data_IF_509804745990
#
_entry.id   IF_509804745990
#
_cell.length_a   1.000
_cell.length_b   1.000
_cell.length_c   1.000
_cell.angle_alpha   90.00
_cell.angle_beta   90.00
_cell.angle_gamma   90.00
#
_symmetry.space_group_name_H-M   'P 1'
#
loop_
_entity.id
_entity.type
_entity.pdbx_description
1 polymer ?
#
# COMPACT_ATOMS: atom_id res chain seq x y z
N UNK A 1 -18.44 -30.71 25.16
CA UNK A 1 -17.18 -29.88 24.21
C UNK A 1 -16.18 -29.84 24.63
N UNK A 2 -15.18 -30.07 23.45
CA UNK A 2 -13.78 -29.98 23.90
C UNK A 2 -13.15 -29.21 24.21
N UNK A 3 -12.09 -29.12 25.24
CA UNK A 3 -11.34 -28.11 25.93
C UNK A 3 -10.04 -27.85 25.08
N UNK A 4 -9.97 -26.93 24.57
CA UNK A 4 -9.14 -26.26 23.98
C UNK A 4 -7.65 -26.38 24.91
N UNK A 5 -6.65 -27.39 23.82
CA UNK A 5 -5.59 -27.36 24.05
C UNK A 5 -4.33 -26.46 23.89
N UNK A 6 -4.26 -26.28 24.73
CA UNK A 6 -2.86 -24.87 24.22
C UNK A 6 -1.51 -25.25 24.27
N UNK A 7 -1.21 -26.52 24.76
CA UNK A 7 -0.31 -26.85 24.54
C UNK A 7 0.01 -27.87 23.04
N UNK A 8 -1.00 -28.40 23.03
CA UNK A 8 -0.74 -28.79 21.69
C UNK A 8 -1.00 -27.52 20.36
N UNK A 9 -1.79 -26.88 20.69
CA UNK A 9 -1.40 -25.44 19.74
C UNK A 9 -0.67 -25.06 19.83
N UNK A 10 0.00 -24.76 20.63
CA UNK A 10 1.50 -24.30 20.62
C UNK A 10 3.09 -24.91 20.14
N UNK A 11 2.55 -26.66 20.06
CA UNK A 11 3.64 -27.22 19.47
C UNK A 11 2.87 -27.15 17.97
N UNK A 12 2.11 -27.35 17.69
CA UNK A 12 1.44 -27.65 16.49
C UNK A 12 2.07 -26.06 15.60
N UNK A 13 1.92 -24.84 16.38
CA UNK A 13 2.16 -23.83 15.63
C UNK A 13 4.00 -23.62 15.43
N UNK A 14 4.52 -24.12 16.93
CA UNK A 14 6.32 -24.23 16.74
C UNK A 14 6.57 -25.18 15.54
N UNK A 15 5.52 -26.34 15.56
CA UNK A 15 6.14 -26.84 13.82
C UNK A 15 5.79 -26.28 12.50
N UNK A 16 4.78 -25.75 12.62
CA UNK A 16 4.19 -24.76 11.23
C UNK A 16 5.19 -23.90 10.84
N UNK A 17 5.64 -22.91 11.94
CA UNK A 17 5.50 -21.56 11.93
C UNK A 17 7.80 -21.52 11.62
N UNK A 18 7.61 -20.50 11.09
CA UNK A 18 9.48 -20.37 11.14
C UNK A 18 10.15 -20.30 12.61
N UNK A 19 11.64 -20.87 12.24
CA UNK A 19 12.43 -20.91 13.79
C UNK A 19 12.88 -19.59 13.80
N UNK A 20 12.46 -19.44 14.92
CA UNK A 20 12.98 -17.87 15.32
C UNK A 20 13.73 -17.80 15.94
N UNK A 21 14.60 -18.93 16.55
CA UNK A 21 16.17 -18.66 16.35
C UNK A 21 17.01 -18.67 15.64
N UNK A 22 16.61 -18.14 14.35
CA UNK A 22 17.70 -18.84 13.12
C UNK A 22 17.35 -17.21 12.38
N UNK A 23 18.32 -16.83 12.01
CA UNK A 23 18.19 -15.13 11.10
C UNK A 23 17.82 -15.86 9.97
N UNK A 24 16.61 -15.00 9.83
CA UNK A 24 16.52 -15.60 7.81
C UNK A 24 17.40 -14.27 6.88
N UNK A 25 18.15 -14.52 6.20
CA UNK A 25 18.95 -14.02 5.54
C UNK A 25 18.11 -13.78 4.11
N UNK A 26 18.28 -12.51 3.77
CA UNK A 26 17.67 -12.48 2.20
C UNK A 26 16.28 -12.79 2.02
N UNK A 27 15.36 -12.38 2.55
CA UNK A 27 13.76 -12.45 2.12
C UNK A 27 14.13 -11.77 0.33
N UNK A 28 12.81 -12.29 -0.15
CA UNK A 28 13.07 -12.09 -1.47
C UNK A 28 13.62 -10.61 -1.69
N UNK A 29 13.98 -10.18 -2.51
CA UNK A 29 14.57 -8.26 -2.20
C UNK A 29 13.14 -7.76 -3.14
N UNK A 30 12.85 -6.75 -2.75
CA UNK A 30 11.71 -5.83 -3.08
C UNK A 30 12.50 -5.22 -4.38
N UNK A 31 12.25 -5.61 -5.46
CA UNK A 31 12.38 -4.86 -6.66
C UNK A 31 11.24 -3.46 -6.86
N UNK A 32 12.17 -1.99 -6.95
CA UNK A 32 10.86 -1.26 -7.27
C UNK A 32 10.80 -1.21 -8.39
N UNK A 33 9.74 -0.36 -8.82
CA UNK A 33 8.81 -0.20 -10.29
C UNK A 33 9.89 0.41 -10.97
N UNK A 34 10.05 -0.34 -11.81
CA UNK A 34 11.02 1.13 -13.09
C UNK A 34 10.47 2.29 -13.81
N UNK A 35 10.90 3.17 -13.64
CA UNK A 35 10.63 4.62 -14.54
C UNK A 35 9.93 4.25 -15.71
N UNK A 36 8.98 4.84 -15.81
CA UNK A 36 8.33 5.17 -17.30
C UNK A 36 6.86 5.43 -17.51
N UNK A 37 6.13 5.17 -18.27
CA UNK A 37 4.69 4.90 -18.40
C UNK A 37 4.07 3.84 -18.52
N UNK A 38 3.36 3.86 -17.42
CA UNK A 38 2.29 2.51 -16.87
C UNK A 38 1.13 3.01 -16.68
N UNK A 39 0.35 1.77 -16.39
CA UNK A 39 -1.42 2.01 -16.27
C UNK A 39 -1.46 2.28 -15.06
N UNK A 40 -1.21 2.67 -14.18
CA UNK A 40 -1.91 2.78 -12.76
C UNK A 40 -3.34 2.31 -12.52
N UNK A 41 -3.64 1.57 -11.29
CA UNK A 41 -5.20 1.33 -11.02
C UNK A 41 -5.22 1.53 -9.57
N UNK A 42 -5.64 2.55 -9.17
CA UNK A 42 -6.55 3.12 -7.55
C UNK A 42 -7.09 1.63 -6.81
N UNK A 43 -6.20 1.01 -6.06
CA UNK A 43 -7.11 -0.10 -5.44
C UNK A 43 -7.36 -0.55 -4.24
N UNK A 44 -6.53 0.60 -3.50
CA UNK A 44 -6.66 1.01 -2.01
C UNK A 44 -6.75 2.63 -1.58
N UNK A 45 -7.84 2.85 -0.74
CA UNK A 45 -7.75 4.16 -0.12
C UNK A 45 -7.78 3.82 1.31
N UNK A 46 -6.59 4.26 2.04
CA UNK A 46 -6.80 3.94 3.61
C UNK A 46 -6.77 5.53 4.27
N UNK A 47 -7.82 5.39 5.71
CA UNK A 47 -7.37 6.66 6.08
C UNK A 47 -6.61 6.42 7.39
N UNK A 48 -5.67 6.63 7.71
CA UNK A 48 -4.85 6.34 9.02
C UNK A 48 -5.20 7.00 10.28
N UNK A 49 -5.59 8.17 9.81
CA UNK A 49 -6.36 8.77 10.87
C UNK A 49 -5.04 9.70 11.11
N UNK A 50 -5.40 10.32 12.62
CA UNK A 50 -4.73 11.28 13.27
C UNK A 50 -3.15 10.79 13.41
N UNK A 51 -2.31 11.42 12.93
CA UNK A 51 -0.61 10.81 13.41
C UNK A 51 0.21 11.79 13.70
N UNK A 52 1.18 11.76 14.87
CA UNK A 52 1.79 12.96 15.28
C UNK A 52 3.54 13.11 14.55
N UNK A 53 3.59 13.77 13.77
CA UNK A 53 5.10 14.41 13.28
C UNK A 53 5.87 15.38 13.79
N UNK A 54 6.38 15.19 13.71
CA UNK A 54 7.74 16.52 14.34
C UNK A 54 8.57 17.14 12.97
N UNK A 55 8.20 18.00 12.61
CA UNK A 55 8.87 19.02 11.51
C UNK A 55 9.16 20.27 12.54
N UNK A 56 10.66 20.35 11.93
CA UNK A 56 11.73 21.77 12.82
C UNK A 56 11.55 21.93 14.11
N UNK A 57 11.66 20.86 15.13
CA UNK A 57 10.93 20.61 16.46
C UNK A 57 9.46 21.51 17.02
N UNK A 58 8.67 21.25 15.83
CA UNK A 58 7.24 21.80 16.43
C UNK A 58 6.09 20.01 16.18
N UNK A 59 5.78 19.77 16.97
CA UNK A 59 4.79 18.37 16.99
C UNK A 59 3.70 18.69 16.14
N UNK A 60 3.15 18.37 15.12
CA UNK A 60 2.28 18.73 15.07
C UNK A 60 1.22 17.73 14.39
N UNK A 61 -0.16 17.85 14.58
CA UNK A 61 -1.07 16.45 14.60
C UNK A 61 -1.48 16.54 12.75
N UNK A 62 -1.24 15.42 12.21
CA UNK A 62 -1.89 15.52 11.09
C UNK A 62 -2.83 14.63 10.58
N UNK A 63 -3.56 14.52 9.93
CA UNK A 63 -4.76 13.28 9.59
C UNK A 63 -4.21 12.91 7.94
N UNK A 64 -3.62 11.48 7.76
CA UNK A 64 -2.71 11.14 6.84
C UNK A 64 -3.80 9.83 6.21
N UNK A 65 -3.68 9.58 4.76
CA UNK A 65 -4.60 8.88 4.18
C UNK A 65 -3.19 7.74 3.30
N UNK A 66 -3.16 6.98 2.77
CA UNK A 66 -2.71 6.08 1.97
C UNK A 66 -3.53 6.06 0.85
N UNK A 67 -2.89 5.67 -0.41
CA UNK A 67 -3.14 5.68 -1.59
C UNK A 67 -2.61 4.22 -2.07
N UNK A 68 -3.26 3.30 -2.66
CA UNK A 68 -2.24 2.26 -2.80
C UNK A 68 -2.90 2.20 -4.46
N UNK A 69 -1.92 2.09 -5.48
CA UNK A 69 -1.84 1.87 -6.66
C UNK A 69 -1.33 0.75 -7.40
N UNK A 70 -1.80 -0.48 -8.28
CA UNK A 70 -1.26 -1.11 -8.69
C UNK A 70 -0.52 -0.66 -10.24
N UNK A 71 0.41 -1.23 -10.35
CA UNK A 71 1.00 -0.99 -12.07
C UNK A 71 1.07 -1.87 -12.79
N UNK A 72 0.46 -1.69 -14.05
CA UNK A 72 0.80 -3.04 -15.49
C UNK A 72 0.94 -2.26 -16.41
N UNK A 73 1.77 -2.57 -17.47
CA UNK A 73 1.86 -2.54 -18.71
C UNK A 73 3.10 -1.86 -18.30
N UNK A 74 3.84 -1.66 -19.68
CA UNK A 74 5.24 -1.19 -20.06
C UNK A 74 6.20 -2.13 -19.45
N UNK A 75 7.38 -1.06 -18.73
CA UNK A 75 8.57 -1.88 -17.86
C UNK A 75 7.77 -2.21 -16.87
N UNK A 76 6.57 -2.66 -16.13
CA UNK A 76 6.24 -2.99 -15.19
C UNK A 76 5.30 -4.24 -15.48
N UNK A 77 5.83 -5.19 -15.82
CA UNK A 77 4.72 -6.58 -16.18
C UNK A 77 4.97 -6.97 -14.51
N UNK A 78 3.80 -7.86 -14.51
CA UNK A 78 3.74 -8.60 -13.07
C UNK A 78 4.95 -9.17 -12.61
N UNK A 79 5.57 -9.98 -11.49
CA UNK A 79 6.74 -10.57 -11.31
C UNK A 79 5.59 -11.96 -10.99
N UNK A 80 6.50 -12.85 -11.59
CA UNK A 80 5.92 -14.40 -11.73
C UNK A 80 6.94 -14.97 -10.65
N UNK A 81 6.33 -15.43 -9.33
CA UNK A 81 6.67 -16.60 -8.49
C UNK A 81 7.36 -17.55 -8.62
N UNK A 82 7.82 -18.15 -8.26
CA UNK A 82 8.61 -19.57 -8.26
C UNK A 82 6.88 -20.71 -8.45
N UNK A 83 6.04 -20.40 -7.77
CA UNK A 83 4.66 -21.35 -8.05
C UNK A 83 3.97 -21.10 -9.18
N UNK A 84 4.52 -20.18 -10.03
CA UNK A 84 4.30 -19.40 -11.04
C UNK A 84 2.66 -18.34 -11.26
N UNK A 85 2.70 -17.83 -9.45
CA UNK A 85 1.79 -17.12 -9.38
C UNK A 85 2.34 -15.33 -9.80
N UNK A 86 1.50 -14.82 -10.53
CA UNK A 86 1.90 -13.44 -11.06
C UNK A 86 1.30 -12.74 -9.84
N UNK A 87 2.43 -11.73 -9.75
CA UNK A 87 2.40 -10.72 -9.11
C UNK A 87 1.97 -8.67 -8.87
N UNK A 88 1.42 -8.13 -9.34
CA UNK A 88 1.45 -7.22 -9.94
C UNK A 88 1.96 -5.96 -8.81
N UNK A 89 2.82 -5.54 -9.28
CA UNK A 89 3.36 -3.87 -9.42
C UNK A 89 2.72 -3.48 -8.36
N UNK A 90 3.21 -2.88 -6.85
CA UNK A 90 2.16 -1.84 -6.19
C UNK A 90 2.80 -1.08 -5.83
N UNK A 91 2.60 0.20 -5.61
CA UNK A 91 3.29 1.42 -4.78
C UNK A 91 1.92 1.99 -3.72
N UNK A 92 2.61 2.48 -2.48
CA UNK A 92 1.91 2.79 -1.91
C UNK A 92 2.76 4.64 -1.61
N UNK A 93 1.13 5.34 -1.96
CA UNK A 93 1.44 6.75 -1.43
C UNK A 93 0.95 7.39 -0.10
N UNK A 94 1.43 8.19 0.65
CA UNK A 94 1.62 8.16 1.96
C UNK A 94 0.99 10.36 2.00
N UNK A 95 -0.33 10.63 1.97
CA UNK A 95 -0.50 11.82 1.68
C UNK A 95 -1.21 12.15 3.35
N UNK A 96 -0.54 13.52 3.37
CA UNK A 96 -1.92 14.35 4.58
C UNK A 96 -3.30 14.83 3.57
N UNK A 97 -4.14 14.33 4.59
CA UNK A 97 -5.49 14.72 4.18
C UNK A 97 -5.79 16.23 4.46
N UNK A 98 -5.28 16.89 3.55
CA UNK A 98 -5.65 18.47 3.44
C UNK A 98 -6.55 18.61 2.26
N UNK A 99 -7.49 19.70 2.19
CA UNK A 99 -8.02 20.00 1.12
C UNK A 99 -7.22 21.90 0.50
N UNK A 100 -6.10 21.81 1.30
CA UNK A 100 -5.88 23.18 0.62
C UNK A 100 -4.99 23.14 -0.80
N UNK A 101 -5.11 24.11 -1.44
CA UNK A 101 -4.85 24.40 -2.84
C UNK A 101 -3.58 24.00 -3.26
N UNK A 102 -2.61 24.29 -2.04
CA UNK A 102 -1.34 24.05 -2.01
C UNK A 102 -0.83 22.51 -1.62
N UNK A 103 -1.88 21.69 -1.22
CA UNK A 103 -1.93 20.65 -0.37
C UNK A 103 -1.28 19.60 -1.45
N UNK A 104 -0.90 18.41 -1.64
CA UNK A 104 -0.23 17.49 -2.63
C UNK A 104 -1.27 16.64 -2.83
N UNK A 105 -2.15 16.34 -1.30
CA UNK A 105 -3.49 15.32 -1.86
C UNK A 105 -4.17 15.66 -2.92
N UNK A 106 -4.66 17.54 -2.62
CA UNK A 106 -5.31 18.07 -3.37
C UNK A 106 -5.33 18.12 -4.40
N UNK A 107 -4.00 18.74 -4.81
CA UNK A 107 -3.91 18.24 -6.17
C UNK A 107 -3.88 16.98 -7.13
N UNK A 108 -3.15 15.92 -6.08
CA UNK A 108 -3.59 14.70 -6.51
C UNK A 108 -4.80 14.48 -7.24
N UNK A 109 -5.75 14.77 -5.66
CA UNK A 109 -7.42 14.58 -6.33
C UNK A 109 -8.04 15.12 -7.47
N UNK A 110 -7.63 16.42 -7.53
CA UNK A 110 -7.86 16.98 -9.04
C UNK A 110 -7.33 16.31 -10.38
N UNK A 111 -5.98 16.05 -10.20
CA UNK A 111 -5.46 15.21 -11.51
C UNK A 111 -5.98 14.09 -12.17
N UNK A 112 -6.37 13.15 -10.69
CA UNK A 112 -7.04 12.02 -10.76
C UNK A 112 -8.62 11.96 -11.18
N UNK A 113 -9.02 13.14 -10.79
CA UNK A 113 -10.60 13.54 -11.37
C UNK A 113 -10.96 14.21 -12.04
N UNK A 114 -10.16 14.27 -13.35
CA UNK A 114 -9.99 15.32 -14.15
C UNK A 114 -11.24 15.21 -15.07
N UNK A 115 -12.46 14.34 -15.29
CA UNK A 115 -13.69 14.59 -15.29
C UNK A 115 -14.57 15.49 -14.33
N UNK A 116 -14.22 15.67 -13.15
CA UNK A 116 -14.76 16.16 -12.25
C UNK A 116 -16.19 15.68 -11.73
N UNK A 117 -16.34 14.29 -11.45
CA UNK A 117 -17.55 13.22 -11.65
C UNK A 117 -17.35 13.31 -10.27
N UNK A 118 -15.87 12.91 -9.46
CA UNK A 118 -16.53 12.17 -8.11
C UNK A 118 -15.93 13.41 -6.97
N UNK A 119 -16.55 13.38 -5.92
CA UNK A 119 -16.16 14.16 -4.79
C UNK A 119 -15.66 13.70 -3.96
N UNK A 120 -15.08 12.39 -3.64
CA UNK A 120 -14.14 11.90 -2.60
C UNK A 120 -13.55 10.92 -3.15
N UNK A 121 -12.25 10.80 -2.99
CA UNK A 121 -10.85 10.25 -3.54
C UNK A 121 -12.07 8.84 -3.73
N UNK A 122 -12.25 7.83 -2.37
CA UNK A 122 -12.77 6.57 -2.99
C UNK A 122 -13.76 6.09 -4.03
N UNK A 123 -14.47 7.35 -4.01
CA UNK A 123 -15.08 6.60 -5.85
C UNK A 123 -14.27 6.65 -7.26
N UNK A 124 -13.47 7.18 -6.40
CA UNK A 124 -11.78 6.62 -7.92
C UNK A 124 -11.41 5.31 -7.95
N UNK A 125 -11.68 4.44 -7.08
CA UNK A 125 -11.54 3.50 -6.34
C UNK A 125 -11.58 2.38 -7.96
N UNK A 126 -10.83 1.57 -8.37
CA UNK A 126 -11.26 0.89 -10.11
C UNK A 126 -11.24 1.93 -11.07
N UNK A 127 -10.21 2.97 -11.14
CA UNK A 127 -10.23 3.53 -11.82
C UNK A 127 -8.58 3.67 -12.19
N UNK A 128 -8.16 3.75 -13.50
CA UNK A 128 -6.94 3.46 -14.25
C UNK A 128 -6.25 5.29 -15.02
N UNK A 129 -5.14 5.06 -14.87
CA UNK A 129 -4.43 6.50 -15.59
C UNK A 129 -3.57 5.69 -15.87
N UNK A 130 -2.65 6.51 -17.24
CA UNK A 130 -1.81 6.41 -17.71
C UNK A 130 -0.55 7.98 -16.79
N UNK A 131 0.25 7.00 -15.93
CA UNK A 131 1.15 7.91 -15.29
C UNK A 131 2.90 7.66 -16.08
#
# INVERSE_FOLDING_TARGET
MAEFDIKAAIAQAATKGPDMTQAQTGGGGYTPPEAGVCLATLIGYIEIGKQKKTYKQQEKVVEQVQLIFELAGGKNAPRELEDGTKLPHRITVTETLSLNEKANFFKLFKKLNYNGEAKHMCQLLGKHWLV
#
